data_IF_787390805093
#
_entry.id   IF_787390805093
#
_cell.length_a   1.000
_cell.length_b   1.000
_cell.length_c   1.000
_cell.angle_alpha   90.00
_cell.angle_beta   90.00
_cell.angle_gamma   90.00
#
_symmetry.space_group_name_H-M   'P 1'
#
loop_
_entity.id
_entity.type
_entity.pdbx_description
1 polymer ?
#
# COMPACT_ATOMS: atom_id res chain seq x y z
N UNK A 1 17.24 21.43 -5.85
CA UNK A 1 16.26 21.36 -5.39
C UNK A 1 16.31 21.09 -3.88
N UNK A 2 15.65 21.65 -3.16
CA UNK A 2 15.38 21.14 -1.50
C UNK A 2 15.10 19.76 -1.83
N UNK A 3 15.23 19.36 -0.52
CA UNK A 3 14.89 17.64 -0.35
C UNK A 3 13.29 17.65 -0.01
N UNK A 4 13.13 19.27 0.85
CA UNK A 4 11.54 18.87 1.44
C UNK A 4 10.99 18.87 -0.21
N UNK A 5 11.10 20.21 -1.15
CA UNK A 5 10.41 20.11 -2.06
C UNK A 5 9.82 18.91 -2.54
N UNK A 6 10.92 17.92 -2.93
CA UNK A 6 11.04 16.40 -3.98
C UNK A 6 10.21 15.82 -3.20
N UNK A 7 10.32 15.64 -1.62
CA UNK A 7 8.96 14.87 -0.99
C UNK A 7 8.21 15.10 -0.89
N UNK A 8 7.49 16.57 -1.12
CA UNK A 8 6.19 17.40 -1.08
C UNK A 8 5.77 16.84 -2.57
N UNK A 9 6.41 16.53 -3.81
CA UNK A 9 6.09 16.34 -5.17
C UNK A 9 5.84 14.64 -4.84
N UNK A 10 6.69 13.55 -4.05
CA UNK A 10 6.46 12.34 -4.24
C UNK A 10 5.20 11.83 -3.71
N UNK A 11 4.72 12.50 -2.22
CA UNK A 11 3.83 12.53 -1.66
C UNK A 11 2.67 12.44 -2.66
N UNK A 12 2.57 13.73 -3.36
CA UNK A 12 1.28 13.77 -4.21
C UNK A 12 1.49 12.88 -5.32
N UNK A 13 2.17 12.64 -6.07
CA UNK A 13 2.40 11.61 -7.20
C UNK A 13 1.86 10.06 -6.63
N UNK A 14 2.25 10.13 -5.48
CA UNK A 14 1.80 8.79 -4.85
C UNK A 14 0.51 8.27 -4.49
N UNK A 15 -0.25 9.63 -3.81
CA UNK A 15 -1.58 9.45 -3.13
C UNK A 15 -1.93 9.41 -4.33
N UNK A 16 -1.88 10.55 -5.79
CA UNK A 16 -2.61 10.56 -7.13
C UNK A 16 -2.69 9.25 -7.69
N UNK A 17 -1.60 8.60 -7.83
CA UNK A 17 -1.29 7.13 -8.49
C UNK A 17 -2.34 5.75 -7.20
N UNK A 18 -2.18 6.04 -6.19
CA UNK A 18 -2.98 5.35 -5.43
C UNK A 18 -4.39 5.68 -5.67
N UNK A 19 -5.25 6.67 -6.01
CA UNK A 19 -6.53 7.58 -5.52
C UNK A 19 -6.91 6.94 -7.24
N UNK A 20 -6.19 7.02 -8.43
CA UNK A 20 -6.42 6.46 -9.60
C UNK A 20 -5.96 4.88 -9.45
N UNK A 21 -5.46 3.97 -8.83
CA UNK A 21 -5.59 2.73 -9.02
C UNK A 21 -6.72 2.35 -8.06
N UNK A 22 -7.21 2.81 -7.18
CA UNK A 22 -8.76 2.70 -6.44
C UNK A 22 -9.94 2.86 -7.24
N UNK A 23 -9.68 4.25 -7.90
CA UNK A 23 -10.71 4.01 -9.12
C UNK A 23 -10.96 3.50 -10.16
N UNK A 24 -9.75 2.77 -10.65
CA UNK A 24 -9.80 1.60 -11.78
C UNK A 24 -10.38 0.35 -10.72
N UNK A 25 -10.21 0.00 -10.07
CA UNK A 25 -10.25 -1.13 -9.15
C UNK A 25 -12.04 -1.50 -8.58
N UNK A 26 -12.19 0.40 -8.43
CA UNK A 26 -14.05 0.21 -8.08
C UNK A 26 -14.81 0.28 -9.63
N UNK A 27 -14.21 0.69 -10.38
CA UNK A 27 -14.99 0.79 -11.59
C UNK A 27 -16.42 0.16 -11.79
N UNK A 28 -17.31 0.32 -12.87
CA UNK A 28 -18.45 -0.45 -13.47
C UNK A 28 -18.07 -1.42 -13.75
N UNK A 29 -17.44 -1.19 -14.64
CA UNK A 29 -16.61 -2.44 -15.82
C UNK A 29 -16.06 -4.06 -14.87
N UNK A 30 -15.17 -3.48 -13.77
CA UNK A 30 -14.70 -4.44 -12.95
C UNK A 30 -15.44 -5.06 -11.87
N UNK A 31 -16.56 -4.43 -11.79
CA UNK A 31 -18.08 -4.96 -10.56
C UNK A 31 -18.50 -5.91 -11.76
N UNK A 32 -18.98 -5.24 -12.96
CA UNK A 32 -19.57 -6.47 -14.03
C UNK A 32 -18.56 -7.35 -14.05
N UNK A 33 -17.86 -7.49 -14.37
CA UNK A 33 -16.42 -8.46 -15.14
C UNK A 33 -16.20 -9.59 -13.15
N UNK A 34 -16.34 -8.88 -12.25
CA UNK A 34 -15.78 -9.85 -10.88
C UNK A 34 -16.54 -8.61 -9.57
N UNK A 35 -18.20 -9.25 -10.10
CA UNK A 35 -18.86 -8.58 -8.61
C UNK A 35 -19.03 -8.70 -7.22
N UNK A 36 -17.87 -10.07 -6.75
CA UNK A 36 -17.12 -10.22 -5.80
C UNK A 36 -16.17 -9.76 -5.33
N UNK A 37 -15.39 -8.99 -6.14
CA UNK A 37 -14.46 -8.01 -5.76
C UNK A 37 -14.33 -7.77 -4.83
N UNK A 38 -14.99 -6.47 -4.74
CA UNK A 38 -15.07 -5.74 -3.42
C UNK A 38 -16.04 -6.36 -2.56
N UNK A 39 -16.79 -7.42 -2.55
CA UNK A 39 -17.52 -8.34 -1.45
C UNK A 39 -16.47 -8.65 -0.25
N UNK A 40 -15.28 -9.03 -0.55
CA UNK A 40 -14.35 -9.37 0.22
C UNK A 40 -13.12 -8.60 0.82
N UNK A 41 -13.40 -7.00 0.06
CA UNK A 41 -12.01 -6.13 0.31
C UNK A 41 -11.86 -6.18 1.79
N UNK A 42 -12.46 -6.17 2.81
CA UNK A 42 -11.93 -6.29 4.48
C UNK A 42 -11.01 -7.55 4.66
N UNK A 43 -11.52 -8.48 4.29
CA UNK A 43 -10.23 -9.92 4.62
C UNK A 43 -9.13 -9.85 3.60
N UNK A 44 -9.58 -9.12 2.48
CA UNK A 44 -7.64 -9.12 1.28
C UNK A 44 -6.94 -8.07 2.19
N UNK A 45 -7.61 -6.96 2.71
CA UNK A 45 -6.92 -5.76 2.78
C UNK A 45 -6.18 -5.94 4.69
N UNK A 46 -7.47 -7.08 5.54
CA UNK A 46 -6.70 -7.26 6.81
C UNK A 46 -4.87 -8.37 6.35
N UNK A 47 -5.67 -9.19 4.73
CA UNK A 47 -4.63 -10.17 4.45
C UNK A 47 -3.08 -9.50 4.36
N UNK A 48 -3.50 -8.41 3.41
CA UNK A 48 -2.35 -7.55 3.09
C UNK A 48 -1.87 -7.10 3.77
N UNK A 49 -2.41 -6.19 4.91
CA UNK A 49 -1.48 -5.46 5.90
C UNK A 49 -0.96 -6.67 6.98
N UNK A 50 -1.55 -7.65 6.96
CA UNK A 50 -0.52 -8.61 7.65
C UNK A 50 0.65 -9.14 7.07
N UNK A 51 0.70 -9.14 5.79
CA UNK A 51 1.84 -9.29 5.04
C UNK A 51 2.98 -8.00 5.15
N UNK A 52 2.29 -7.04 5.16
CA UNK A 52 3.33 -5.58 5.79
C UNK A 52 3.84 -5.82 6.92
N UNK A 53 3.29 -5.99 7.64
CA UNK A 53 3.00 -6.11 9.17
C UNK A 53 4.25 -6.74 9.76
N UNK A 54 4.46 -8.25 9.38
CA UNK A 54 5.23 -9.57 9.41
C UNK A 54 6.79 -8.79 8.58
N UNK A 55 6.73 -8.09 7.70
CA UNK A 55 7.86 -7.66 6.60
C UNK A 55 8.76 -6.58 7.37
N UNK A 56 7.50 -5.72 8.48
CA UNK A 56 8.23 -4.75 8.79
C UNK A 56 8.73 -5.01 10.35
N UNK A 57 8.16 -5.94 10.70
CA UNK A 57 8.67 -6.77 11.71
C UNK A 57 9.96 -7.26 11.71
N UNK A 58 10.07 -8.15 10.39
CA UNK A 58 11.10 -8.71 10.46
C UNK A 58 12.40 -7.84 9.79
N UNK A 59 11.97 -6.80 9.27
CA UNK A 59 13.36 -5.95 9.05
C UNK A 59 13.65 -5.10 9.99
N UNK A 60 12.90 -5.01 11.14
CA UNK A 60 13.42 -4.08 12.22
C UNK A 60 14.29 -5.04 13.50
N UNK A 61 14.08 -6.45 13.66
CA UNK A 61 14.60 -7.48 13.95
C UNK A 61 15.82 -7.92 13.51
N UNK A 62 15.77 -7.60 11.79
CA UNK A 62 17.34 -7.93 11.81
C UNK A 62 18.20 -6.41 11.80
N UNK A 63 17.46 -5.24 11.47
CA UNK A 63 17.87 -4.17 11.91
C UNK A 63 18.70 -4.28 13.84
N UNK A 64 18.01 -4.44 15.03
CA UNK A 64 18.43 -4.09 16.04
C UNK A 64 19.65 -5.13 16.05
N UNK A 65 19.62 -6.84 15.50
CA UNK A 65 20.31 -7.43 15.48
C UNK A 65 22.11 -6.92 14.63
N UNK A 66 21.67 -6.13 13.86
CA UNK A 66 22.84 -5.78 12.87
C UNK A 66 23.73 -4.52 13.62
N UNK A 67 22.41 -3.43 14.48
CA UNK A 67 23.29 -2.19 14.99
C UNK A 67 23.86 -2.43 16.56
N UNK A 68 23.27 -3.34 17.04
CA UNK A 68 23.39 -4.04 18.70
C UNK A 68 24.70 -5.09 18.44
N UNK A 69 25.50 -5.23 17.30
CA UNK A 69 26.36 -5.91 17.36
C UNK A 69 27.53 -4.90 17.51
#
# INVERSE_FOLDING_TARGET
MDTTILLIVVIVVMVAAFVATMLVGSSKRNREEDPSYMQRTGKKWARLTWFYVVVVVAILVIFLIIVNK
#
